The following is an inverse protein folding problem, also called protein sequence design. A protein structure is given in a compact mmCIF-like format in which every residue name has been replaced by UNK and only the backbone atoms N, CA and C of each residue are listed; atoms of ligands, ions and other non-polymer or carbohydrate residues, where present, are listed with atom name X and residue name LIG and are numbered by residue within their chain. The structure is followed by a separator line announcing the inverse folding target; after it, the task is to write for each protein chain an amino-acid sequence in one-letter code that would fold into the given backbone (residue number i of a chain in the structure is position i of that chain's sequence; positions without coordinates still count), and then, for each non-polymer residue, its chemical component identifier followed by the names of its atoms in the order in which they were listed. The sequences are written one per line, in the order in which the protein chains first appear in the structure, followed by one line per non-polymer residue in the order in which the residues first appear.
data_IF_669854878440
#
_entry.id   IF_669854878440
#
_cell.length_a   1.000
_cell.length_b   1.000
_cell.length_c   1.000
_cell.angle_alpha   90.00
_cell.angle_beta   90.00
_cell.angle_gamma   90.00
#
_symmetry.space_group_name_H-M   'P 1'
#
loop_
_entity.id
_entity.type
_entity.pdbx_description
1 polymer ?
#
# COMPACT_ATOMS: atom_id res chain seq x y z
N UNK A 1 -79.97 41.85 -40.44
CA UNK A 1 -79.97 41.61 -38.77
C UNK A 1 -79.51 40.37 -38.43
N UNK A 2 -78.21 39.82 -37.50
CA UNK A 2 -77.75 38.85 -38.00
C UNK A 2 -78.37 38.28 -36.26
N UNK A 3 -78.35 37.03 -36.61
CA UNK A 3 -79.12 35.84 -35.42
C UNK A 3 -78.54 35.91 -34.52
N UNK A 4 -78.31 35.75 -33.35
CA UNK A 4 -77.60 34.81 -32.68
C UNK A 4 -77.79 33.73 -32.04
N UNK A 5 -76.83 32.84 -32.02
CA UNK A 5 -77.29 31.54 -31.89
C UNK A 5 -76.81 31.41 -30.36
N UNK A 6 -77.74 30.80 -29.37
CA UNK A 6 -77.28 30.79 -27.89
C UNK A 6 -76.80 29.10 -28.14
N UNK A 7 -75.81 28.99 -26.58
CA UNK A 7 -75.05 27.74 -26.73
C UNK A 7 -75.95 26.99 -25.97
N UNK A 8 -76.26 25.66 -26.85
CA UNK A 8 -77.17 24.64 -26.07
C UNK A 8 -76.44 24.25 -24.92
N UNK A 9 -77.19 23.92 -24.03
CA UNK A 9 -76.88 22.76 -22.96
C UNK A 9 -75.88 21.31 -23.06
N UNK A 10 -76.68 20.90 -24.35
CA UNK A 10 -75.78 19.46 -24.54
C UNK A 10 -74.28 20.02 -25.30
N UNK A 11 -74.58 21.17 -26.03
CA UNK A 11 -72.63 21.59 -26.36
C UNK A 11 -72.29 21.61 -24.99
N UNK A 12 -72.18 22.14 -24.05
CA UNK A 12 -71.21 22.48 -22.85
C UNK A 12 -71.71 21.14 -22.15
N UNK A 13 -72.55 20.12 -22.47
CA UNK A 13 -71.55 18.94 -21.78
C UNK A 13 -70.93 18.08 -22.33
N UNK A 14 -70.95 18.05 -23.73
CA UNK A 14 -70.19 17.64 -24.43
C UNK A 14 -68.49 17.73 -24.31
N UNK A 15 -68.92 19.21 -24.90
CA UNK A 15 -67.54 19.95 -24.48
C UNK A 15 -66.82 19.45 -22.85
N UNK A 16 -67.32 19.70 -22.07
CA UNK A 16 -67.01 19.09 -20.21
C UNK A 16 -66.79 17.95 -20.12
N UNK A 17 -67.73 16.89 -20.86
CA UNK A 17 -67.30 15.60 -21.04
C UNK A 17 -65.91 15.24 -22.00
N UNK A 18 -65.87 15.49 -22.95
CA UNK A 18 -64.41 15.00 -23.75
C UNK A 18 -62.92 16.04 -22.84
N UNK A 19 -63.20 17.24 -22.05
CA UNK A 19 -62.08 17.96 -21.51
C UNK A 19 -62.05 17.06 -20.40
N UNK A 20 -62.90 16.59 -19.48
CA UNK A 20 -63.00 15.85 -18.51
C UNK A 20 -61.91 14.65 -18.79
N UNK A 21 -62.25 14.50 -20.16
CA UNK A 21 -61.63 12.51 -20.62
C UNK A 21 -60.04 13.17 -21.18
N UNK A 22 -59.98 14.06 -21.73
CA UNK A 22 -58.54 14.50 -22.08
C UNK A 22 -57.36 14.97 -20.88
N UNK A 23 -58.45 15.66 -19.88
CA UNK A 23 -57.50 15.84 -18.25
C UNK A 23 -57.08 14.95 -17.87
N UNK A 24 -57.87 13.60 -17.71
CA UNK A 24 -57.47 12.27 -17.31
C UNK A 24 -56.41 11.63 -17.88
N UNK A 25 -56.90 11.91 -19.12
CA UNK A 25 -55.06 11.06 -20.13
C UNK A 25 -54.59 11.61 -20.07
N UNK A 26 -54.02 13.05 -19.85
CA UNK A 26 -52.97 13.71 -19.85
C UNK A 26 -52.20 13.33 -18.16
N UNK A 27 -53.18 13.46 -17.19
CA UNK A 27 -52.15 12.88 -15.87
C UNK A 27 -51.93 11.67 -16.07
N UNK A 28 -52.55 10.48 -16.49
CA UNK A 28 -51.92 9.43 -16.92
C UNK A 28 -50.79 9.56 -17.57
N UNK A 29 -50.67 9.98 -18.45
CA UNK A 29 -49.49 10.57 -19.26
C UNK A 29 -47.81 10.57 -18.14
N UNK A 30 -48.72 11.97 -17.56
CA UNK A 30 -47.79 12.46 -16.91
C UNK A 30 -47.07 11.56 -15.88
N UNK A 31 -48.37 10.70 -14.90
CA UNK A 31 -47.74 10.34 -13.62
C UNK A 31 -46.53 9.14 -14.13
N UNK A 32 -47.74 8.43 -15.22
CA UNK A 32 -46.15 7.62 -16.31
C UNK A 32 -44.76 7.77 -16.31
N UNK A 33 -44.71 9.23 -16.88
CA UNK A 33 -43.41 10.09 -16.44
C UNK A 33 -42.54 10.16 -15.69
N UNK A 34 -43.30 10.30 -14.46
CA UNK A 34 -42.45 10.19 -13.05
C UNK A 34 -42.16 9.21 -12.63
N UNK A 35 -42.89 8.29 -12.30
CA UNK A 35 -42.61 7.14 -11.53
C UNK A 35 -41.57 6.58 -12.92
N UNK A 36 -41.29 6.20 -14.56
CA UNK A 36 -40.40 5.87 -14.88
C UNK A 36 -39.11 6.88 -14.69
N UNK A 37 -39.29 8.09 -14.21
CA UNK A 37 -38.16 9.04 -14.08
C UNK A 37 -37.69 8.24 -12.85
N UNK A 38 -38.26 8.26 -11.45
CA UNK A 38 -38.08 7.88 -10.11
C UNK A 38 -37.88 6.32 -10.57
N UNK A 39 -38.07 6.04 -11.08
CA UNK A 39 -37.00 4.30 -10.97
C UNK A 39 -35.79 4.46 -11.33
N UNK A 40 -35.80 5.24 -13.22
CA UNK A 40 -34.79 5.47 -13.44
C UNK A 40 -33.40 6.36 -13.04
N UNK A 41 -33.71 7.50 -12.15
CA UNK A 41 -33.05 7.93 -10.56
C UNK A 41 -32.83 6.49 -9.79
N UNK A 42 -33.51 5.65 -8.91
CA UNK A 42 -33.13 5.10 -8.12
C UNK A 42 -32.10 4.00 -8.52
N UNK A 43 -32.21 3.62 -9.85
CA UNK A 43 -31.54 2.93 -10.58
C UNK A 43 -29.40 3.66 -10.73
N UNK A 44 -29.60 4.55 -11.13
CA UNK A 44 -29.02 5.49 -11.24
C UNK A 44 -27.67 5.69 -9.89
N UNK A 45 -28.61 6.22 -8.87
CA UNK A 45 -28.07 6.26 -7.56
C UNK A 45 -27.11 5.01 -7.27
N UNK A 46 -28.30 4.18 -7.17
CA UNK A 46 -27.27 2.61 -7.06
C UNK A 46 -26.01 2.05 -8.15
N UNK A 47 -26.15 2.68 -9.40
CA UNK A 47 -24.96 2.50 -10.04
C UNK A 47 -23.63 3.48 -9.47
N UNK A 48 -23.91 4.69 -9.29
CA UNK A 48 -23.23 5.20 -8.83
C UNK A 48 -22.22 4.95 -7.06
N UNK A 49 -23.21 4.44 -6.38
CA UNK A 49 -22.42 3.97 -5.25
C UNK A 49 -21.95 2.33 -5.61
N UNK A 50 -21.81 1.63 -6.37
CA UNK A 50 -21.20 0.77 -7.18
C UNK A 50 -19.80 0.99 -7.42
N UNK A 51 -20.24 2.13 -8.59
CA UNK A 51 -19.31 2.75 -8.80
C UNK A 51 -18.02 3.32 -8.23
N UNK A 52 -18.42 4.26 -7.20
CA UNK A 52 -17.46 4.75 -6.23
C UNK A 52 -16.83 3.36 -5.17
N UNK A 53 -17.53 2.36 -4.60
CA UNK A 53 -17.05 1.73 -4.32
C UNK A 53 -15.21 1.11 -5.03
N UNK A 54 -16.02 0.57 -6.21
CA UNK A 54 -15.44 0.33 -7.59
C UNK A 54 -13.95 1.11 -7.91
N UNK A 55 -14.12 2.42 -7.86
CA UNK A 55 -12.69 3.72 -7.70
C UNK A 55 -11.99 3.43 -6.53
N UNK A 56 -12.82 3.48 -4.97
CA UNK A 56 -11.85 3.86 -3.71
C UNK A 56 -11.21 2.24 -3.82
N UNK A 57 -11.60 1.06 -4.55
CA UNK A 57 -10.49 -0.20 -4.33
C UNK A 57 -9.58 -0.10 -5.43
N UNK A 58 -10.06 0.21 -6.27
CA UNK A 58 -9.04 0.46 -7.75
C UNK A 58 -7.85 1.66 -6.90
N UNK A 59 -8.28 2.41 -6.47
CA UNK A 59 -7.30 3.65 -6.13
C UNK A 59 -6.15 2.78 -4.59
N UNK A 60 -7.08 2.20 -3.89
CA UNK A 60 -6.36 1.24 -2.59
C UNK A 60 -5.32 0.86 -3.36
N UNK A 61 -5.98 -0.48 -4.01
CA UNK A 61 -4.71 -1.73 -4.98
C UNK A 61 -3.85 -0.69 -5.81
N UNK A 62 -3.91 0.08 -6.31
CA UNK A 62 -3.28 0.95 -7.06
C UNK A 62 -2.06 1.52 -6.03
N UNK A 63 -2.08 1.80 -4.73
CA UNK A 63 -0.94 2.29 -3.90
C UNK A 63 -0.28 1.40 -3.10
N UNK A 64 -0.66 0.29 -2.98
CA UNK A 64 0.15 -0.74 -2.42
C UNK A 64 1.29 -1.10 -2.43
N UNK A 65 1.74 -1.32 -0.62
CA UNK A 65 3.05 -1.18 -0.31
C UNK A 65 3.42 -2.58 -0.25
N UNK A 66 4.47 -3.52 -1.12
CA UNK A 66 4.54 -4.97 -0.98
C UNK A 66 5.34 -5.05 0.42
N UNK A 67 6.25 -4.66 1.07
CA UNK A 67 6.83 -5.14 2.43
C UNK A 67 7.75 -3.80 3.41
N UNK A 68 7.79 -3.59 4.28
CA UNK A 68 9.50 -2.80 4.98
C UNK A 68 10.41 -3.64 4.33
N UNK A 69 11.23 -3.12 3.99
CA UNK A 69 12.89 -3.37 4.12
C UNK A 69 13.38 -4.05 5.85
N UNK A 70 13.81 -5.27 5.51
CA UNK A 70 14.30 -5.90 6.61
C UNK A 70 15.85 -4.79 7.69
N UNK A 71 15.51 -4.71 8.56
CA UNK A 71 16.34 -3.74 9.39
C UNK A 71 17.31 -4.67 9.60
N UNK A 72 18.40 -4.76 9.78
CA UNK A 72 19.98 -5.33 10.25
C UNK A 72 19.54 -5.13 12.15
N UNK A 73 18.98 -6.13 12.70
CA UNK A 73 19.22 -6.13 13.97
C UNK A 73 20.41 -6.47 14.38
N UNK A 74 21.56 -5.51 14.74
CA UNK A 74 23.45 -5.53 15.02
C UNK A 74 23.04 -6.31 16.72
N UNK A 75 22.79 -7.24 17.12
CA UNK A 75 22.64 -7.80 18.36
C UNK A 75 24.53 -7.43 18.63
N UNK A 76 24.07 -6.33 19.58
CA UNK A 76 25.47 -5.58 20.28
C UNK A 76 25.23 -7.12 21.54
N UNK A 77 26.61 -7.73 21.25
CA UNK A 77 27.25 -9.00 22.34
C UNK A 77 27.70 -7.98 23.45
N UNK A 78 26.82 -8.06 24.51
CA UNK A 78 26.85 -7.74 25.80
C UNK A 78 28.53 -8.11 26.36
N UNK A 79 29.31 -7.51 26.20
CA UNK A 79 30.93 -8.22 26.54
C UNK A 79 30.55 -8.32 28.15
N UNK A 80 30.24 -8.78 29.03
CA UNK A 80 30.45 -9.66 29.92
C UNK A 80 31.94 -9.59 30.28
N UNK A 81 32.72 -8.79 31.50
CA UNK A 81 33.92 -9.07 31.64
C UNK A 81 34.10 -10.25 32.07
N UNK A 82 35.21 -10.22 31.23
CA UNK A 82 35.89 -12.18 31.71
C UNK A 82 37.25 -12.00 32.19
N UNK A 83 36.91 -11.74 33.44
CA UNK A 83 39.23 -11.87 33.90
C UNK A 83 39.69 -12.99 33.37
N UNK A 84 41.34 -12.83 33.17
CA UNK A 84 42.27 -13.97 32.99
C UNK A 84 42.87 -15.12 32.03
N UNK A 85 43.55 -15.28 31.46
CA UNK A 85 44.36 -15.82 30.89
C UNK A 85 44.12 -17.47 29.75
N UNK A 86 44.81 -16.65 28.54
CA UNK A 86 45.59 -17.33 27.73
C UNK A 86 45.00 -19.17 27.14
N UNK A 87 44.80 -18.27 25.78
CA UNK A 87 44.42 -19.63 25.57
C UNK A 87 43.91 -18.96 23.76
N UNK A 88 45.00 -19.74 22.91
CA UNK A 88 44.85 -18.92 21.12
C UNK A 88 43.86 -20.08 20.80
N UNK A 89 42.27 -19.14 21.18
CA UNK A 89 41.02 -19.39 19.85
C UNK A 89 41.02 -18.02 18.95
N UNK A 90 41.35 -18.57 17.82
CA UNK A 90 40.81 -18.58 16.20
C UNK A 90 39.21 -18.17 16.74
N UNK A 91 38.96 -17.13 16.96
CA UNK A 91 37.69 -17.14 17.47
C UNK A 91 36.96 -15.93 16.22
N UNK A 92 37.09 -16.51 15.24
CA UNK A 92 36.05 -15.97 13.98
C UNK A 92 35.00 -15.31 14.77
N UNK A 93 34.21 -13.98 15.08
CA UNK A 93 33.32 -13.83 15.15
C UNK A 93 32.92 -13.59 14.28
N UNK A 94 32.04 -14.47 13.89
CA UNK A 94 31.11 -14.49 12.78
C UNK A 94 30.44 -13.87 13.22
N UNK A 95 29.97 -12.50 13.10
CA UNK A 95 28.74 -11.79 12.93
C UNK A 95 27.76 -12.25 12.28
N UNK A 96 26.78 -13.35 13.16
CA UNK A 96 25.76 -13.89 12.40
C UNK A 96 24.70 -12.88 12.24
N UNK A 97 24.96 -11.77 10.94
CA UNK A 97 24.05 -10.85 10.44
C UNK A 97 22.71 -11.76 10.64
N UNK A 98 21.94 -12.05 11.22
CA UNK A 98 20.93 -12.02 11.28
C UNK A 98 19.53 -11.68 10.24
N UNK A 99 19.99 -11.86 9.06
CA UNK A 99 19.52 -11.20 8.33
C UNK A 99 17.69 -11.57 7.63
N UNK A 100 16.78 -10.85 8.46
CA UNK A 100 15.89 -10.72 8.56
C UNK A 100 15.24 -11.03 7.03
N UNK A 101 13.83 -12.04 6.53
CA UNK A 101 13.85 -12.08 5.54
C UNK A 101 12.28 -10.83 5.74
N UNK A 102 12.37 -10.05 4.29
CA UNK A 102 11.21 -9.05 4.02
C UNK A 102 10.12 -9.83 4.30
N UNK A 103 8.70 -9.03 5.31
CA UNK A 103 7.61 -10.14 5.38
C UNK A 103 6.74 -9.43 4.44
N UNK A 104 5.71 -9.88 3.66
CA UNK A 104 4.62 -9.11 2.98
C UNK A 104 3.77 -8.01 3.85
N UNK A 105 3.34 -6.79 3.78
CA UNK A 105 2.27 -6.26 4.17
C UNK A 105 0.92 -6.52 4.14
N UNK A 106 1.04 -7.56 3.19
CA UNK A 106 -0.91 -7.82 2.71
C UNK A 106 -0.67 -9.04 3.20
N UNK A 107 -1.88 -9.29 3.66
CA UNK A 107 -2.48 -10.09 4.26
C UNK A 107 -4.10 -11.03 3.38
N UNK A 108 -3.92 -12.28 3.06
CA UNK A 108 -5.85 -12.41 2.59
C UNK A 108 -6.49 -13.41 2.75
N UNK A 109 -7.38 -13.23 3.56
CA UNK A 109 -8.61 -14.49 3.43
C UNK A 109 -9.14 -14.55 2.79
N UNK A 110 -10.54 -15.26 2.98
CA UNK A 110 -11.81 -15.06 2.36
C UNK A 110 -12.62 -14.17 2.49
N UNK A 111 -12.46 -13.87 4.00
CA UNK A 111 -13.42 -12.64 4.04
C UNK A 111 -13.29 -11.51 4.69
N UNK A 112 -11.75 -10.83 4.76
CA UNK A 112 -11.28 -9.81 4.31
C UNK A 112 -9.75 -10.14 3.84
N UNK A 113 -9.55 -9.07 3.33
CA UNK A 113 -7.86 -8.53 2.86
C UNK A 113 -7.61 -7.23 3.66
N UNK A 114 -6.06 -7.39 3.99
CA UNK A 114 -5.46 -6.46 4.72
C UNK A 114 -4.07 -6.03 4.10
N UNK A 115 -3.95 -4.66 3.85
CA UNK A 115 -2.37 -3.93 3.36
C UNK A 115 -2.18 -2.86 3.73
N UNK A 116 -0.67 -2.77 3.45
CA UNK A 116 -0.31 -1.06 3.42
C UNK A 116 -0.01 -0.32 2.72
N UNK A 117 -0.62 0.83 2.43
CA UNK A 117 -0.74 1.91 1.26
C UNK A 117 0.31 3.06 1.30
N UNK A 118 0.11 4.07 0.06
CA UNK A 118 0.85 4.94 0.37
C UNK A 118 -0.74 5.94 1.01
N UNK A 119 -0.39 7.04 2.17
CA UNK A 119 -1.62 7.58 2.29
C UNK A 119 -1.70 8.62 1.01
N UNK A 120 -2.80 9.69 0.44
CA UNK A 120 -2.94 10.03 -0.05
C UNK A 120 -2.78 11.45 0.21
N UNK A 121 -1.47 12.50 -0.87
CA UNK A 121 -0.92 13.20 -0.44
C UNK A 121 -1.66 14.74 0.34
N UNK A 122 -2.13 15.01 1.52
CA UNK A 122 -2.51 15.78 2.00
C UNK A 122 -1.85 17.44 1.89
N UNK A 123 -2.24 18.37 0.71
CA UNK A 123 -1.64 19.61 0.26
C UNK A 123 -1.33 20.08 1.47
N UNK A 124 -2.25 20.33 2.18
CA UNK A 124 -2.13 21.37 3.10
C UNK A 124 -0.65 21.01 4.51
N UNK A 125 -0.40 19.74 4.30
CA UNK A 125 0.36 19.39 5.51
C UNK A 125 2.26 19.06 4.16
N UNK A 126 3.14 19.42 5.13
CA UNK A 126 4.51 19.48 4.11
C UNK A 126 4.33 17.87 4.24
N UNK A 127 4.50 16.76 5.85
CA UNK A 127 4.80 15.99 6.37
C UNK A 127 3.10 15.10 6.54
N UNK A 128 2.89 14.59 5.86
CA UNK A 128 1.44 13.83 6.25
C UNK A 128 1.94 12.22 6.76
N UNK A 129 1.34 11.77 7.34
CA UNK A 129 1.85 9.80 7.36
C UNK A 129 1.72 9.55 6.14
N UNK A 130 2.80 8.88 5.52
CA UNK A 130 3.27 8.20 4.21
C UNK A 130 2.45 7.30 4.43
N UNK A 131 2.32 6.13 5.33
CA UNK A 131 1.70 4.95 5.26
C UNK A 131 0.66 4.99 6.20
N UNK A 132 -0.17 3.67 5.50
CA UNK A 132 -1.47 3.66 5.81
C UNK A 132 -1.52 1.97 5.87
N UNK A 133 -2.71 1.43 6.74
CA UNK A 133 -3.15 0.14 6.62
C UNK A 133 -4.37 0.24 6.56
N UNK A 134 -4.85 -0.47 5.39
CA UNK A 134 -6.32 -0.40 4.81
C UNK A 134 -7.22 -2.03 5.20
N UNK A 135 -8.42 -2.68 5.71
CA UNK A 135 -8.44 -3.28 5.59
C UNK A 135 -10.23 -3.28 5.03
N UNK A 136 -10.16 -4.48 4.21
CA UNK A 136 -11.58 -4.52 3.31
C UNK A 136 -11.81 -5.86 4.16
N UNK A 137 -13.86 -5.48 4.93
CA UNK A 137 -14.19 -6.46 5.32
C UNK A 137 -15.47 -7.12 5.25
N UNK A 138 -15.52 -7.99 4.83
CA UNK A 138 -17.26 -8.51 4.94
C UNK A 138 -18.27 -8.79 5.95
N UNK A 139 -18.88 -7.99 6.26
CA UNK A 139 -19.92 -8.39 7.66
C UNK A 139 -20.97 -7.62 7.31
N UNK A 140 -22.06 -8.29 8.36
CA UNK A 140 -23.37 -7.84 8.31
C UNK A 140 -24.07 -7.18 6.72
N UNK A 141 -23.67 -7.62 6.00
CA UNK A 141 -24.05 -8.35 4.52
C UNK A 141 -23.63 -6.62 3.93
N UNK A 142 -22.61 -6.09 4.50
CA UNK A 142 -21.50 -4.97 4.13
C UNK A 142 -20.54 -4.88 3.20
N UNK A 143 -20.03 -4.69 2.51
CA UNK A 143 -18.79 -4.47 2.32
C UNK A 143 -18.04 -2.83 3.25
N UNK A 144 -17.00 -2.96 3.46
CA UNK A 144 -16.50 -2.14 4.49
C UNK A 144 -15.03 -1.91 4.22
N UNK A 145 -14.43 -1.22 4.19
CA UNK A 145 -13.34 0.00 4.00
C UNK A 145 -13.02 0.37 5.24
N UNK A 146 -11.96 -0.45 5.82
CA UNK A 146 -10.90 0.54 7.28
C UNK A 146 -10.28 0.66 7.09
N UNK A 147 -9.99 1.83 7.50
CA UNK A 147 -8.80 2.45 7.88
C UNK A 147 -7.92 3.05 8.96
N UNK A 148 -6.28 3.03 9.15
CA UNK A 148 -5.55 2.86 10.00
C UNK A 148 -4.74 4.09 10.09
N UNK A 149 -4.46 4.84 10.99
CA UNK A 149 -3.32 5.55 11.10
C UNK A 149 -1.88 5.11 11.31
N UNK A 150 -1.47 3.73 11.84
CA UNK A 150 -0.53 3.24 12.10
C UNK A 150 -0.24 1.70 11.33
N UNK A 151 0.60 1.15 10.94
CA UNK A 151 0.75 0.55 9.90
C UNK A 151 0.65 -1.26 10.60
N UNK A 152 1.04 -0.89 11.99
CA UNK A 152 1.21 -2.11 12.96
C UNK A 152 -0.71 -2.23 13.54
N UNK A 153 -1.71 -1.89 13.08
CA UNK A 153 -3.01 -2.29 13.39
C UNK A 153 -3.38 -1.91 14.77
N UNK A 154 -4.59 -2.25 14.67
CA UNK A 154 -5.16 -2.39 16.25
C UNK A 154 -6.44 -1.41 16.70
N UNK A 155 -7.29 -2.01 17.69
CA UNK A 155 -8.65 -1.36 17.82
C UNK A 155 -8.58 0.55 18.12
N UNK A 156 -6.94 1.04 19.04
CA UNK A 156 -7.31 2.02 19.25
C UNK A 156 -6.20 3.02 18.35
N UNK A 157 -5.93 2.27 16.83
CA UNK A 157 -5.61 3.24 15.80
C UNK A 157 -6.38 2.79 14.56
N UNK A 158 -7.69 2.60 14.56
CA UNK A 158 -8.54 2.66 13.77
C UNK A 158 -9.13 4.08 13.72
N UNK A 159 -9.21 5.00 12.40
CA UNK A 159 -8.90 6.17 12.21
C UNK A 159 -11.19 6.30 11.21
N UNK A 160 -11.23 5.12 10.35
CA UNK A 160 -12.31 5.55 9.73
C UNK A 160 -12.85 4.24 9.43
N UNK A 161 -13.83 4.17 9.45
CA UNK A 161 -14.77 3.18 8.86
C UNK A 161 -16.13 3.33 7.83
N UNK A 162 -15.71 2.95 6.43
CA UNK A 162 -16.37 3.51 6.13
C UNK A 162 -17.77 2.45 5.31
N UNK A 163 -18.43 2.45 5.15
CA UNK A 163 -19.13 1.50 4.58
C UNK A 163 -19.30 1.36 2.79
N UNK A 164 -18.79 0.69 1.82
CA UNK A 164 -19.11 1.11 0.38
C UNK A 164 -20.18 0.40 -0.22
N UNK A 165 -20.78 -0.61 0.40
CA UNK A 165 -21.82 -1.14 -0.15
C UNK A 165 -22.35 -1.71 1.19
N UNK A 166 -23.89 -2.17 0.80
CA UNK A 166 -24.68 -2.28 1.50
C UNK A 166 -25.41 -3.48 0.86
N UNK A 167 -26.20 -4.28 0.97
CA UNK A 167 -26.80 -5.77 0.41
C UNK A 167 -25.96 -6.59 -0.34
N UNK A 168 -24.90 -6.66 0.13
CA UNK A 168 -23.37 -7.52 -0.37
C UNK A 168 -23.49 -9.31 0.57
N UNK A 169 -23.80 -9.77 -0.19
CA UNK A 169 -23.54 -11.36 -0.29
C UNK A 169 -22.54 -12.50 -0.46
N UNK A 170 -22.33 -13.60 -0.47
CA UNK A 170 -21.79 -14.29 -0.95
C UNK A 170 -20.39 -13.96 -1.09
N UNK A 171 -19.93 -12.66 -0.82
CA UNK A 171 -18.33 -12.09 -0.30
C UNK A 171 -17.13 -12.97 -0.11
N UNK A 172 -16.17 -12.44 -1.12
CA UNK A 172 -14.82 -13.60 -1.11
C UNK A 172 -13.85 -12.80 -1.44
N UNK A 173 -12.33 -12.80 -1.09
CA UNK A 173 -11.41 -12.35 -1.76
C UNK A 173 -10.41 -13.58 -2.36
N UNK A 174 -9.84 -13.38 -3.26
CA UNK A 174 -8.42 -14.16 -3.65
C UNK A 174 -7.56 -13.58 -4.47
N UNK A 175 -6.42 -14.25 -4.25
CA UNK A 175 -5.06 -13.56 -4.82
C UNK A 175 -4.73 -15.06 -5.81
N UNK A 176 -4.33 -14.16 -6.85
CA UNK A 176 -3.55 -14.68 -7.91
C UNK A 176 -2.35 -15.21 -8.00
N UNK A 177 -1.89 -16.45 -7.22
CA UNK A 177 -0.16 -16.92 -7.53
C UNK A 177 -0.26 -17.66 -8.49
N UNK A 178 0.17 -17.73 -9.26
CA UNK A 178 -0.51 -18.37 -10.78
C UNK A 178 -1.96 -18.96 -10.44
N UNK A 179 -2.07 -19.43 -9.43
CA UNK A 179 -3.85 -20.14 -8.97
C UNK A 179 -4.45 -19.21 -8.49
N UNK A 180 -5.55 -19.11 -8.18
CA UNK A 180 -6.46 -18.83 -7.27
C UNK A 180 -6.77 -19.47 -6.13
N UNK A 181 -5.95 -18.85 -5.12
CA UNK A 181 -5.76 -19.26 -3.58
C UNK A 181 -6.71 -18.04 -2.77
N UNK A 182 -7.34 -18.96 -2.10
CA UNK A 182 -8.24 -17.95 -0.71
C UNK A 182 -7.44 -17.41 0.69
N UNK A 183 -6.05 -17.57 0.50
CA UNK A 183 -4.58 -17.28 1.76
C UNK A 183 -3.88 -16.83 0.97
N UNK A 184 -3.48 -15.60 1.59
CA UNK A 184 -2.44 -14.95 1.38
C UNK A 184 -1.60 -14.38 2.69
N UNK A 185 -0.18 -14.24 2.86
CA UNK A 185 0.85 -15.42 1.92
C UNK A 185 0.95 -16.92 2.07
N UNK A 186 0.92 -17.83 1.37
CA UNK A 186 0.90 -19.04 1.60
C UNK A 186 1.87 -19.51 2.06
N UNK A 187 2.27 -20.45 3.38
CA UNK A 187 2.89 -20.74 3.52
C UNK A 187 4.27 -21.62 2.80
N UNK A 188 4.05 -21.83 1.69
CA UNK A 188 4.43 -22.37 0.50
C UNK A 188 5.89 -21.24 0.13
N UNK A 189 5.04 -20.38 0.22
CA UNK A 189 6.06 -18.68 -0.49
C UNK A 189 6.88 -18.54 0.48
N UNK A 190 7.69 -19.17 1.92
CA UNK A 190 8.34 -19.08 2.54
C UNK A 190 9.29 -20.49 2.25
N UNK A 191 8.59 -21.21 1.86
CA UNK A 191 9.48 -22.42 1.86
C UNK A 191 9.96 -22.64 0.68
N UNK A 192 11.83 -22.17 0.82
CA UNK A 192 12.39 -22.76 -0.50
C UNK A 192 12.59 -23.72 -1.18
N UNK A 193 11.67 -24.05 -2.26
CA UNK A 193 11.68 -25.00 -2.77
C UNK A 193 13.15 -25.96 -2.80
N UNK A 194 13.58 -26.76 -2.06
CA UNK A 194 14.99 -27.85 -1.89
C UNK A 194 14.40 -28.93 -2.94
N UNK A 195 14.12 -28.52 -4.12
CA UNK A 195 14.13 -29.90 -4.66
C UNK A 195 15.40 -29.99 -5.23
N UNK A 196 15.94 -30.69 -4.41
CA UNK A 196 17.09 -31.94 -4.36
C UNK A 196 16.96 -33.16 -5.62
N UNK A 197 17.23 -32.53 -6.76
CA UNK A 197 17.65 -33.30 -8.48
C UNK A 197 19.19 -33.49 -8.64
N UNK A 198 19.71 -34.32 -7.91
CA UNK A 198 20.99 -34.54 -8.18
C UNK A 198 21.44 -34.86 -9.43
N UNK A 199 22.61 -33.56 -9.86
CA UNK A 199 23.29 -33.59 -11.18
C UNK A 199 24.71 -33.03 -11.13
N UNK A 200 25.35 -33.61 -11.04
CA UNK A 200 27.25 -33.58 -10.76
C UNK A 200 27.31 -32.59 -11.57
N UNK A 201 28.16 -31.82 -10.87
CA UNK A 201 29.40 -31.23 -11.05
C UNK A 201 29.37 -29.71 -12.42
N UNK A 202 29.68 -28.83 -11.96
CA UNK A 202 30.56 -27.79 -12.21
C UNK A 202 30.52 -26.52 -12.32
N UNK A 203 31.48 -25.54 -11.30
CA UNK A 203 31.10 -24.55 -11.93
C UNK A 203 30.68 -23.12 -11.36
N UNK A 204 30.29 -22.25 -10.34
CA UNK A 204 30.44 -21.08 -10.16
C UNK A 204 29.21 -20.78 -10.73
N UNK A 205 27.89 -20.74 -9.69
CA UNK A 205 26.48 -20.39 -10.05
C UNK A 205 26.05 -19.58 -8.41
N UNK A 206 26.43 -18.68 -8.15
CA UNK A 206 25.23 -18.28 -6.97
C UNK A 206 23.99 -18.89 -7.14
N UNK A 207 23.97 -19.42 -5.54
CA UNK A 207 22.34 -20.10 -5.71
C UNK A 207 21.42 -19.18 -5.57
N UNK A 208 20.20 -19.26 -5.96
CA UNK A 208 18.95 -18.53 -6.00
C UNK A 208 18.52 -18.19 -4.76
N UNK A 209 19.07 -17.04 -4.02
CA UNK A 209 18.28 -16.79 -2.52
C UNK A 209 16.85 -16.88 -2.98
N UNK A 210 16.24 -17.75 -2.31
CA UNK A 210 14.72 -17.28 -2.01
C UNK A 210 14.07 -16.40 -2.61
N UNK A 211 13.63 -15.94 -3.33
CA UNK A 211 12.86 -14.72 -3.78
C UNK A 211 11.57 -15.07 -2.80
N UNK A 212 11.29 -14.45 -1.41
CA UNK A 212 9.73 -14.44 -1.26
C UNK A 212 9.07 -13.72 -1.89
N UNK A 213 7.89 -14.21 -1.57
CA UNK A 213 6.44 -13.38 -2.69
C UNK A 213 6.05 -12.20 -1.57
N UNK A 214 5.84 -11.20 -2.22
CA UNK A 214 5.65 -9.78 -1.38
C UNK A 214 4.55 -9.63 -1.89
N UNK A 215 3.85 -9.52 -2.78
CA UNK A 215 2.16 -9.16 -2.95
C UNK A 215 1.87 -10.67 -4.44
N UNK A 216 0.90 -10.84 -4.31
CA UNK A 216 0.07 -11.56 -5.63
C UNK A 216 0.51 -11.09 -6.86
N UNK A 217 -0.28 -11.61 -7.92
CA UNK A 217 -0.09 -11.03 -9.11
C UNK A 217 -1.07 -9.83 -9.43
N UNK A 218 -2.01 -10.18 -8.26
CA UNK A 218 -3.45 -9.36 -8.39
C UNK A 218 -4.46 -10.15 -7.59
N UNK A 219 -5.38 -9.43 -7.49
CA UNK A 219 -6.44 -9.78 -6.65
C UNK A 219 -7.89 -9.65 -6.81
N UNK A 220 -8.77 -10.70 -6.21
CA UNK A 220 -10.05 -10.57 -7.10
C UNK A 220 -11.09 -10.84 -6.10
N UNK A 221 -12.38 -9.63 -5.75
CA UNK A 221 -13.30 -9.95 -4.94
C UNK A 221 -14.17 -10.40 -5.64
N UNK A 222 -15.38 -11.35 -5.18
CA UNK A 222 -16.43 -11.66 -5.95
C UNK A 222 -17.38 -11.68 -4.77
N UNK A 223 -18.99 -11.28 -4.99
CA UNK A 223 -20.04 -11.06 -4.09
C UNK A 223 -21.30 -10.74 -5.57
N UNK A 224 -21.99 -10.83 -4.60
CA UNK A 224 -23.92 -10.64 -5.16
C UNK A 224 -24.16 -9.89 -4.50
N UNK A 225 -24.68 -8.98 -5.27
CA UNK A 225 -25.23 -7.32 -5.06
C UNK A 225 -26.11 -7.06 -5.96
N UNK A 226 -27.28 -6.90 -5.10
CA UNK A 226 -28.83 -7.24 -5.62
C UNK A 226 -29.20 -8.63 -6.60
N UNK A 227 -29.04 -9.61 -6.24
CA UNK A 227 -29.16 -11.05 -6.90
C UNK A 227 -28.33 -10.78 -8.12
N UNK A 228 -27.42 -9.65 -8.52
CA UNK A 228 -26.12 -10.02 -9.66
C UNK A 228 -24.67 -10.31 -8.91
N UNK A 229 -24.29 -11.66 -9.86
CA UNK A 229 -23.19 -11.75 -8.75
C UNK A 229 -22.11 -10.90 -9.54
N UNK A 230 -21.01 -10.37 -9.13
CA UNK A 230 -19.75 -9.39 -9.48
C UNK A 230 -18.82 -9.79 -9.01
N UNK A 231 -17.77 -9.57 -10.15
CA UNK A 231 -16.54 -9.81 -9.72
C UNK A 231 -15.58 -8.94 -9.86
N UNK A 232 -14.82 -7.97 -9.72
CA UNK A 232 -13.89 -6.75 -9.44
C UNK A 232 -12.64 -8.06 -9.49
N UNK A 233 -11.25 -7.50 -10.42
CA UNK A 233 -9.93 -8.03 -10.54
C UNK A 233 -9.09 -6.97 -10.68
N UNK A 234 -8.02 -7.08 -9.84
CA UNK A 234 -7.04 -6.07 -10.31
C UNK A 234 -5.79 -6.74 -10.14
N UNK A 235 -4.74 -5.89 -10.91
CA UNK A 235 -3.50 -6.66 -11.10
C UNK A 235 -2.32 -5.82 -9.95
N UNK A 236 -1.61 -6.58 -9.51
CA UNK A 236 -0.59 -5.67 -8.44
C UNK A 236 0.16 -6.11 -9.44
N UNK A 237 1.48 -4.63 -9.38
CA UNK A 237 2.52 -4.51 -10.18
C UNK A 237 3.52 -5.40 -9.51
N UNK A 238 4.79 -5.97 -10.16
CA UNK A 238 5.89 -6.70 -8.97
C UNK A 238 6.56 -5.41 -8.69
N UNK A 239 7.04 -4.96 -7.26
CA UNK A 239 7.73 -4.30 -6.71
C UNK A 239 8.90 -4.57 -6.62
N UNK A 240 10.06 -4.13 -7.83
CA UNK A 240 11.26 -4.16 -7.30
C UNK A 240 11.92 -4.25 -5.93
N UNK A 241 12.71 -5.54 -5.54
CA UNK A 241 13.14 -5.59 -3.88
C UNK A 241 14.02 -4.49 -3.94
N UNK A 242 14.10 -2.88 -3.56
CA UNK A 242 15.72 -2.14 -2.86
C UNK A 242 16.92 -3.43 -2.61
N UNK A 243 18.06 -2.91 -3.44
CA UNK A 243 19.04 -3.65 -3.06
C UNK A 243 19.42 -3.14 -1.52
N UNK A 244 19.90 -4.10 -0.48
CA UNK A 244 19.99 -3.99 0.77
C UNK A 244 21.07 -3.46 0.74
N UNK A 245 21.29 -2.09 0.65
CA UNK A 245 22.87 -1.41 1.06
C UNK A 245 23.63 -2.35 2.36
N UNK A 246 24.01 -2.72 2.06
CA UNK A 246 25.53 -3.09 2.97
C UNK A 246 26.33 -2.31 2.31
N UNK A 247 26.36 -1.21 2.55
CA UNK A 247 27.91 -0.22 2.55
C UNK A 247 28.87 -0.68 3.73
N UNK A 248 29.71 -1.81 3.91
CA UNK A 248 30.43 -1.88 4.62
C UNK A 248 31.77 -1.09 4.11
N UNK A 249 31.31 0.31 4.80
CA UNK A 249 32.67 0.91 4.96
C UNK A 249 33.93 0.29 5.07
N UNK A 250 34.62 -0.16 3.92
CA UNK A 250 35.96 -0.98 4.08
C UNK A 250 37.19 0.53 4.53
N UNK A 251 37.42 0.65 5.53
CA UNK A 251 38.07 1.19 6.52
C UNK A 251 39.51 0.05 5.77
N UNK A 252 40.15 0.51 4.46
CA UNK A 252 41.56 -0.01 4.01
C UNK A 252 42.40 1.07 5.17
N UNK A 253 42.68 1.13 6.74
CA UNK A 253 44.13 0.86 6.70
C UNK A 253 45.06 -0.09 6.69
N UNK A 254 45.64 0.06 4.91
CA UNK A 254 46.97 -0.48 4.33
C UNK A 254 47.81 0.11 5.04
N UNK A 255 48.29 -0.88 5.58
CA UNK A 255 50.08 -1.31 6.40
C UNK A 255 51.23 -0.60 5.83
N UNK A 256 51.97 -0.06 6.47
CA UNK A 256 53.57 0.01 6.11
C UNK A 256 54.14 -0.63 5.64
N UNK A 257 54.63 -0.15 4.11
CA UNK A 257 55.34 -0.99 3.40
C UNK A 257 56.49 0.06 3.46
N UNK A 258 57.72 -0.83 4.23
CA UNK A 258 58.98 -0.53 4.44
C UNK A 258 59.87 -0.38 3.19
N UNK A 259 60.07 1.30 2.87
CA UNK A 259 60.78 0.84 2.25
C UNK A 259 62.35 1.75 3.06
N UNK A 260 63.52 0.74 2.95
CA UNK A 260 64.97 0.99 3.55
C UNK A 260 65.54 1.80 2.00
N UNK A 261 66.10 3.08 2.41
CA UNK A 261 67.09 4.50 1.56
C UNK A 261 68.02 4.82 2.83
N UNK A 262 68.95 3.81 3.09
CA UNK A 262 70.04 4.67 3.41
C UNK A 262 71.23 5.97 2.40
N UNK A 263 71.02 7.02 3.08
CA UNK A 263 71.76 8.26 2.68
C UNK A 263 72.12 8.74 3.47
N UNK A 264 73.37 8.99 4.32
CA UNK A 264 74.09 10.02 4.95
C UNK A 264 74.06 11.59 4.94
N UNK A 265 73.64 12.30 4.84
CA UNK A 265 74.78 13.26 5.30
C UNK A 265 74.08 14.58 6.15
N UNK A 266 74.67 14.87 6.98
CA UNK A 266 75.08 16.11 7.97
C UNK A 266 74.37 17.27 7.78
N UNK A 267 73.66 17.70 8.51
CA UNK A 267 74.08 19.59 8.61
C UNK A 267 73.18 20.46 9.70
N UNK A 268 73.60 20.59 10.57
CA UNK A 268 73.17 21.61 11.43
C UNK A 268 73.11 23.12 11.25
N UNK A 269 71.64 23.11 12.09
CA UNK A 269 71.58 25.09 11.68
C UNK A 269 70.08 25.45 12.39
N UNK A 270 70.56 26.30 13.44
CA UNK A 270 69.72 26.76 14.22
C UNK A 270 68.89 27.97 14.16
N UNK A 271 67.75 28.68 14.57
CA UNK A 271 66.97 29.91 14.39
C UNK A 271 65.76 29.69 14.18
N UNK A 272 64.43 30.16 14.98
CA UNK A 272 63.93 31.15 15.42
C UNK A 272 62.80 31.91 14.53
N UNK A 273 61.34 32.40 15.27
CA UNK A 273 60.66 33.53 15.23
C UNK A 273 59.53 33.56 14.50
N UNK A 274 58.37 33.45 14.28
CA UNK A 274 57.13 34.61 14.86
C UNK A 274 56.94 35.20 13.42
N UNK A 275 55.77 34.88 12.58
CA UNK A 275 55.30 36.37 13.04
C UNK A 275 53.70 35.57 12.54
N UNK A 276 52.23 36.54 12.99
CA UNK A 276 50.98 36.94 12.96
C UNK A 276 50.65 36.78 11.22
N UNK A 277 49.70 36.72 10.64
CA UNK A 277 47.89 37.69 10.27
C UNK A 277 47.56 36.38 9.50
N UNK A 278 46.42 36.19 9.39
CA UNK A 278 44.95 37.32 10.23
C UNK A 278 43.92 36.66 9.07
N UNK A 279 42.91 36.39 9.56
CA UNK A 279 41.36 36.97 8.77
C UNK A 279 40.75 36.01 7.67
N UNK A 280 39.64 34.81 7.72
CA UNK A 280 38.24 35.17 8.32
C UNK A 280 37.86 33.66 8.18
N UNK A 281 37.04 33.61 9.33
CA UNK A 281 35.26 33.45 9.08
C UNK A 281 34.30 32.96 8.40
N UNK A 282 33.73 32.12 8.25
CA UNK A 282 32.39 31.75 8.63
C UNK A 282 32.30 30.38 9.00
N UNK A 283 31.84 29.63 10.01
CA UNK A 283 30.37 29.96 11.15
C UNK A 283 29.26 29.16 10.55
N UNK A 284 29.54 27.83 10.56
CA UNK A 284 28.71 26.96 11.65
C UNK A 284 27.66 27.47 12.10
N UNK A 285 26.47 26.49 12.15
CA UNK A 285 25.63 25.99 13.36
C UNK A 285 24.06 26.31 12.02
N UNK A 286 23.27 25.24 12.35
CA UNK A 286 22.77 24.16 13.59
C UNK A 286 21.77 24.88 14.46
N UNK A 287 20.42 24.39 14.21
CA UNK A 287 19.52 24.98 15.32
C UNK A 287 18.30 24.54 14.71
N UNK A 288 17.55 23.60 14.86
CA UNK A 288 16.67 23.10 15.92
C UNK A 288 15.77 24.61 16.41
N UNK A 289 14.35 24.40 16.25
CA UNK A 289 13.62 24.78 17.28
C UNK A 289 12.23 24.76 16.87
N UNK A 290 10.66 24.14 17.56
CA UNK A 290 9.51 24.21 17.15
C UNK A 290 9.21 25.57 16.44
N UNK A 291 7.85 25.79 16.02
CA UNK A 291 6.64 25.86 16.40
C UNK A 291 5.37 25.17 15.38
#
# INVERSE_FOLDING_TARGET
MRHQRGFTLLELMVAMAIFAMLAVAGWQVFDGVNRARERAQFHADNLAVLQYAYLQLQQDMGQIIPYQAATQSVSAANNGTSDSTSSDNNTQSSEQINKIAPKPFMSLDSEHVSFVRFADPDPRYQSSNSLQRIEYIFADERLIRRQYTSMEGGRDSVSLDSVLLEGVTAGRWQAYLPELSTIFPSDDANSGSSTNTAVRQSANTASPKPTAVLLPKGIAVSFTYQDMPITWQWALAPQPIPPSNSQSTANNTDDSSNDNANSDNSGSGDRDNNSNAGTNNEGSSNASIAQ
#
